data_IF_480902025551
#
_entry.id   IF_480902025551
#
_cell.length_a   1.000
_cell.length_b   1.000
_cell.length_c   1.000
_cell.angle_alpha   90.00
_cell.angle_beta   90.00
_cell.angle_gamma   90.00
#
_symmetry.space_group_name_H-M   'P 1'
#
loop_
_entity.id
_entity.type
_entity.pdbx_description
1 polymer ?
#
# COMPACT_ATOMS: atom_id res chain seq x y z
N UNK A 1 32.51 43.16 18.60
CA UNK A 1 32.27 43.03 16.59
C UNK A 1 31.15 43.81 17.02
N UNK A 2 30.39 44.92 15.91
CA UNK A 2 29.33 45.18 15.34
C UNK A 2 28.02 44.39 15.07
N UNK A 3 27.10 44.14 15.14
CA UNK A 3 26.09 43.21 14.78
C UNK A 3 26.11 43.83 12.85
N UNK A 4 25.90 42.58 12.11
CA UNK A 4 25.58 43.27 10.72
C UNK A 4 24.39 42.68 10.38
N UNK A 5 23.22 43.75 9.88
CA UNK A 5 21.87 43.45 9.57
C UNK A 5 20.91 42.70 10.63
N UNK A 6 21.54 42.90 12.16
CA UNK A 6 20.89 42.25 13.23
C UNK A 6 21.67 40.24 13.32
N UNK A 7 22.62 40.29 12.79
CA UNK A 7 22.99 38.88 12.54
C UNK A 7 24.68 39.29 13.23
N UNK A 8 24.88 38.35 14.60
CA UNK A 8 25.92 38.06 15.37
C UNK A 8 26.68 36.93 14.49
N UNK A 9 28.26 37.81 14.24
CA UNK A 9 29.12 37.32 13.74
C UNK A 9 30.28 35.84 14.37
N UNK A 10 29.83 34.41 14.20
CA UNK A 10 30.67 33.80 14.52
C UNK A 10 31.79 33.34 14.38
N UNK A 11 33.24 33.77 14.50
CA UNK A 11 34.27 32.96 13.81
C UNK A 11 34.67 31.85 13.87
N UNK A 12 34.84 30.74 13.02
CA UNK A 12 35.22 29.28 13.62
C UNK A 12 36.36 29.39 12.71
N UNK A 13 37.62 28.58 13.58
CA UNK A 13 38.65 28.42 12.79
C UNK A 13 38.63 26.85 12.37
N UNK A 14 38.86 26.63 10.99
CA UNK A 14 39.52 25.19 10.44
C UNK A 14 40.96 24.78 10.72
N UNK A 15 41.79 25.66 10.78
CA UNK A 15 43.18 25.47 10.64
C UNK A 15 43.57 27.13 11.22
N UNK A 16 44.76 26.90 11.64
CA UNK A 16 45.68 28.09 11.93
C UNK A 16 45.56 29.34 11.03
N UNK A 17 45.29 28.66 9.62
CA UNK A 17 45.24 30.01 8.54
C UNK A 17 43.66 30.56 8.13
N UNK A 18 42.73 29.79 8.63
CA UNK A 18 41.36 29.72 7.87
C UNK A 18 40.69 29.68 8.60
N UNK A 19 39.46 30.68 8.69
CA UNK A 19 38.31 31.31 9.46
C UNK A 19 36.85 31.44 8.29
N UNK A 20 36.09 30.84 8.92
CA UNK A 20 34.67 30.90 8.26
C UNK A 20 33.69 31.14 9.80
N UNK A 21 32.91 32.30 9.12
CA UNK A 21 32.08 33.05 9.34
C UNK A 21 30.24 32.73 9.56
N UNK A 22 30.11 32.05 10.75
CA UNK A 22 28.57 31.53 10.80
C UNK A 22 28.00 33.40 11.72
N UNK A 23 26.71 33.34 10.76
CA UNK A 23 25.95 34.33 11.13
C UNK A 23 24.44 34.07 12.51
N UNK A 24 24.68 34.75 13.31
CA UNK A 24 23.40 34.17 14.26
C UNK A 24 22.78 35.33 14.60
N UNK A 25 21.47 34.41 14.45
CA UNK A 25 20.40 35.70 14.68
C UNK A 25 19.17 34.87 16.01
N UNK A 26 18.72 35.65 16.89
CA UNK A 26 17.32 35.49 17.28
C UNK A 26 16.66 35.17 16.58
N UNK A 27 15.63 33.64 16.38
CA UNK A 27 14.33 33.77 15.26
C UNK A 27 13.12 34.50 16.02
N UNK A 28 12.59 34.99 14.88
CA UNK A 28 11.76 35.91 15.53
C UNK A 28 10.69 35.39 14.80
N UNK A 29 9.43 34.81 15.33
CA UNK A 29 8.41 33.86 14.60
C UNK A 29 7.44 35.14 13.91
N UNK A 30 6.89 34.32 12.91
CA UNK A 30 6.07 35.55 12.36
C UNK A 30 4.73 35.24 13.18
N UNK A 31 3.93 36.38 13.58
CA UNK A 31 3.06 36.44 14.08
C UNK A 31 1.39 35.97 13.58
N UNK A 32 2.08 35.83 12.26
CA UNK A 32 0.42 35.45 11.28
C UNK A 32 0.73 33.88 10.96
N UNK A 33 1.40 32.76 11.06
CA UNK A 33 1.47 31.77 10.79
C UNK A 33 0.66 30.65 11.59
N UNK A 34 -0.26 30.26 11.65
CA UNK A 34 -1.61 29.33 12.31
C UNK A 34 -0.61 28.54 13.32
N UNK A 35 0.72 27.84 12.72
CA UNK A 35 1.39 26.79 13.12
C UNK A 35 2.61 27.21 13.49
N UNK A 36 3.20 27.86 15.02
CA UNK A 36 4.58 27.87 15.31
C UNK A 36 5.66 26.97 15.05
N UNK A 37 5.95 26.63 14.32
CA UNK A 37 6.70 25.49 13.74
C UNK A 37 8.25 25.84 14.90
N UNK A 38 8.64 26.61 15.28
CA UNK A 38 9.46 26.88 16.27
C UNK A 38 9.25 28.10 17.26
N UNK A 39 9.59 26.95 18.50
CA UNK A 39 9.45 27.82 19.61
C UNK A 39 10.20 29.39 20.08
N UNK A 40 9.20 30.11 20.37
CA UNK A 40 10.09 31.52 20.21
C UNK A 40 11.12 31.87 21.58
N UNK A 41 11.93 32.67 21.42
CA UNK A 41 12.28 33.13 22.71
C UNK A 41 13.69 31.81 23.00
N UNK A 42 13.79 30.53 22.65
CA UNK A 42 14.54 29.23 22.67
C UNK A 42 15.36 28.87 21.16
N UNK A 43 14.88 29.69 19.96
CA UNK A 43 15.81 29.61 19.42
C UNK A 43 16.44 30.45 18.14
N UNK A 44 17.70 29.30 17.92
CA UNK A 44 18.61 30.40 17.18
C UNK A 44 18.93 30.18 15.80
N UNK A 45 18.73 31.05 15.25
CA UNK A 45 18.69 31.18 13.27
C UNK A 45 20.07 31.34 13.18
N UNK A 46 20.52 30.40 12.49
CA UNK A 46 22.16 30.62 12.24
C UNK A 46 21.83 30.40 10.35
N UNK A 47 23.16 31.13 9.99
CA UNK A 47 23.01 31.01 8.58
C UNK A 47 25.27 31.16 8.05
N UNK A 48 24.89 30.48 6.31
CA UNK A 48 26.59 30.77 6.30
C UNK A 48 26.69 29.43 6.93
N UNK A 49 26.56 28.42 7.42
CA UNK A 49 26.89 26.91 8.14
C UNK A 49 27.85 26.15 7.02
N UNK A 50 28.90 25.89 7.55
CA UNK A 50 29.68 24.83 6.59
C UNK A 50 29.11 23.68 6.34
N UNK A 51 29.39 23.22 5.27
CA UNK A 51 29.01 22.22 4.51
C UNK A 51 29.31 20.28 5.58
N UNK A 52 30.05 20.63 6.12
CA UNK A 52 30.26 19.14 7.29
C UNK A 52 29.21 19.22 8.61
N UNK A 53 28.70 19.99 8.52
CA UNK A 53 27.78 20.49 9.76
C UNK A 53 26.77 19.64 10.01
N UNK A 54 26.97 19.07 11.18
CA UNK A 54 26.09 17.78 11.52
C UNK A 54 25.37 18.34 12.80
N UNK A 55 24.38 18.16 13.56
CA UNK A 55 23.72 17.99 14.71
C UNK A 55 24.78 17.87 15.96
N UNK A 56 25.98 16.86 15.63
CA UNK A 56 26.60 16.79 16.71
C UNK A 56 27.58 17.97 16.25
N UNK A 57 28.41 18.72 15.74
CA UNK A 57 29.14 19.49 15.34
C UNK A 57 28.36 21.03 16.00
N UNK A 58 27.38 21.37 15.87
CA UNK A 58 26.91 22.47 16.04
C UNK A 58 26.27 22.04 17.55
N UNK A 59 25.98 20.86 18.01
CA UNK A 59 25.70 20.80 19.41
C UNK A 59 27.36 20.66 20.06
N UNK A 60 28.51 20.59 19.58
CA UNK A 60 29.52 20.56 20.44
C UNK A 60 30.17 22.14 20.68
N UNK A 61 29.48 22.55 19.13
CA UNK A 61 30.07 24.18 19.18
C UNK A 61 29.60 24.86 20.30
N UNK A 62 27.88 24.85 20.39
CA UNK A 62 27.20 25.40 20.99
C UNK A 62 27.00 24.94 22.61
N UNK A 63 27.75 23.90 22.99
CA UNK A 63 27.80 23.82 24.36
C UNK A 63 28.05 24.72 25.50
N UNK A 64 28.82 25.47 25.23
CA UNK A 64 29.32 26.45 25.93
C UNK A 64 28.32 27.48 26.40
N UNK A 65 27.29 27.74 25.22
CA UNK A 65 26.44 28.17 25.41
C UNK A 65 25.07 28.17 25.75
N UNK A 66 25.06 26.47 25.99
CA UNK A 66 23.62 25.98 26.68
C UNK A 66 23.56 24.47 25.82
N UNK A 67 22.05 23.91 26.54
CA UNK A 67 21.80 22.54 26.15
C UNK A 67 20.62 22.78 24.80
N UNK A 68 21.57 21.85 24.05
CA UNK A 68 20.35 22.03 22.28
C UNK A 68 19.23 21.06 22.34
N UNK A 69 17.91 21.04 22.35
CA UNK A 69 16.85 20.17 22.49
C UNK A 69 16.88 19.61 20.88
N UNK A 70 17.04 20.50 20.34
CA UNK A 70 16.90 20.18 18.32
C UNK A 70 17.31 21.06 17.66
N UNK A 71 18.12 20.43 16.43
CA UNK A 71 19.09 21.12 15.28
C UNK A 71 18.27 20.38 14.50
N UNK A 72 17.54 21.69 13.44
CA UNK A 72 16.63 21.68 12.40
C UNK A 72 17.76 22.32 10.83
N UNK A 73 17.92 21.54 9.74
CA UNK A 73 18.24 22.08 8.96
C UNK A 73 16.67 22.52 7.60
N UNK A 74 17.24 23.28 7.23
CA UNK A 74 16.64 24.14 6.37
C UNK A 74 15.89 22.89 4.96
N UNK A 75 16.86 22.02 4.59
CA UNK A 75 16.65 21.16 3.80
C UNK A 75 15.71 20.07 4.20
N UNK A 76 16.06 19.39 5.34
CA UNK A 76 15.15 18.27 5.88
C UNK A 76 13.81 18.89 6.25
N UNK A 77 13.55 20.06 6.51
CA UNK A 77 12.54 20.99 7.01
C UNK A 77 11.73 21.25 5.51
N UNK A 78 12.66 20.96 4.26
CA UNK A 78 12.12 21.02 2.61
C UNK A 78 11.16 19.44 2.34
N UNK A 79 12.19 18.39 3.15
CA UNK A 79 11.95 17.07 2.65
C UNK A 79 10.77 16.76 3.26
N UNK A 80 10.17 17.14 4.24
CA UNK A 80 9.22 17.21 5.77
C UNK A 80 7.78 17.80 4.57
N UNK A 81 7.67 18.64 4.23
CA UNK A 81 6.86 19.96 3.41
C UNK A 81 6.47 18.52 1.82
N UNK A 82 7.72 18.19 1.60
CA UNK A 82 7.11 17.37 0.03
C UNK A 82 6.74 16.08 0.58
N UNK A 83 7.13 15.10 1.43
CA UNK A 83 6.54 14.00 1.72
C UNK A 83 5.02 14.11 2.37
N UNK A 84 4.68 14.89 2.89
CA UNK A 84 3.61 15.08 3.90
C UNK A 84 2.98 15.48 2.93
N UNK A 85 2.57 16.31 1.57
CA UNK A 85 2.10 16.64 0.42
C UNK A 85 1.93 15.06 -0.66
N UNK A 86 2.84 14.17 -0.45
CA UNK A 86 3.17 12.98 -1.16
C UNK A 86 2.44 11.83 -0.53
N UNK A 87 1.80 11.97 0.76
CA UNK A 87 1.22 10.74 1.64
C UNK A 87 -0.63 11.36 1.16
N UNK A 88 -0.99 12.30 0.72
CA UNK A 88 -2.51 12.82 0.77
C UNK A 88 -3.28 11.89 -0.69
N UNK A 89 -1.82 11.72 -1.40
CA UNK A 89 -2.88 10.64 -2.76
C UNK A 89 -2.38 9.10 -2.16
N UNK A 90 -2.64 8.74 -1.58
CA UNK A 90 -3.50 6.97 -1.17
C UNK A 90 -4.44 6.39 -2.40
N UNK A 91 -4.35 6.78 -3.46
CA UNK A 91 -4.31 5.84 -4.30
C UNK A 91 -4.71 3.97 -3.65
N UNK A 92 -6.30 3.63 -3.08
CA UNK A 92 -6.39 2.31 -3.01
C UNK A 92 -6.47 1.59 -4.89
N UNK A 93 -4.64 1.58 -4.49
CA UNK A 93 -4.96 0.21 -5.51
C UNK A 93 -4.38 -1.03 -5.02
N UNK A 94 -6.00 -1.57 -4.71
CA UNK A 94 -6.18 -3.09 -4.28
C UNK A 94 -5.22 -3.63 -5.53
N UNK A 95 -4.04 -3.88 -5.23
CA UNK A 95 -3.27 -4.82 -6.28
C UNK A 95 -3.95 -6.30 -5.91
N UNK A 96 -4.46 -6.76 -7.03
CA UNK A 96 -5.32 -8.02 -7.00
C UNK A 96 -4.01 -9.00 -7.43
N UNK A 97 -3.25 -9.63 -6.51
CA UNK A 97 -2.68 -10.36 -6.57
C UNK A 97 -2.96 -11.59 -7.40
N UNK A 98 -2.92 -11.55 -8.13
CA UNK A 98 -3.54 -13.05 -9.53
C UNK A 98 -1.99 -14.07 -8.76
N UNK A 99 -2.34 -14.91 -8.03
CA UNK A 99 -1.90 -16.38 -7.77
C UNK A 99 -2.38 -17.10 -8.56
N UNK A 100 -1.55 -16.82 -9.39
CA UNK A 100 -1.00 -18.52 -10.25
C UNK A 100 -0.99 -19.80 -9.57
N UNK A 101 -2.15 -20.26 -9.44
CA UNK A 101 -2.57 -22.15 -9.47
C UNK A 101 -1.20 -22.81 -9.84
N UNK A 102 -0.05 -23.09 -8.94
CA UNK A 102 0.92 -23.86 -9.09
C UNK A 102 -0.39 -25.26 -8.36
N UNK A 103 -0.35 -26.29 -9.38
CA UNK A 103 -1.34 -27.40 -8.84
C UNK A 103 -0.25 -28.28 -7.99
N UNK A 104 -0.44 -28.76 -7.06
CA UNK A 104 0.23 -29.51 -5.78
C UNK A 104 -0.62 -30.24 -6.09
N UNK A 105 -0.70 -31.38 -6.36
CA UNK A 105 -1.55 -32.92 -6.02
C UNK A 105 -1.55 -33.31 -4.93
N UNK A 106 -2.94 -33.61 -4.45
CA UNK A 106 -2.90 -33.84 -3.04
C UNK A 106 -2.33 -35.69 -2.73
N UNK A 107 -1.27 -35.77 -1.92
CA UNK A 107 -1.27 -37.02 -1.23
C UNK A 107 -2.01 -36.88 0.73
N UNK A 108 -3.39 -37.36 0.28
CA UNK A 108 -4.26 -37.85 1.45
C UNK A 108 -3.35 -38.71 2.46
N UNK A 109 -2.63 -38.29 3.12
CA UNK A 109 -1.87 -39.25 4.42
C UNK A 109 -2.77 -38.88 5.75
N UNK A 110 -3.45 -40.16 6.01
CA UNK A 110 -4.24 -40.28 7.24
C UNK A 110 -3.64 -39.85 8.28
N UNK A 111 -4.18 -39.27 9.66
CA UNK A 111 -3.56 -38.63 10.79
C UNK A 111 -2.93 -40.17 11.60
N UNK A 112 -1.72 -39.80 11.92
CA UNK A 112 -0.98 -40.32 12.84
C UNK A 112 -0.62 -39.72 13.62
N UNK A 113 -1.35 -40.68 14.72
CA UNK A 113 -1.32 -40.28 16.06
C UNK A 113 -0.09 -39.52 16.97
N UNK A 114 0.46 -38.12 16.80
CA UNK A 114 1.90 -37.01 17.01
C UNK A 114 1.69 -37.22 18.70
N UNK A 115 3.11 -38.42 18.88
CA UNK A 115 3.90 -38.14 20.19
C UNK A 115 3.66 -36.74 20.48
N UNK A 116 3.60 -35.85 21.31
CA UNK A 116 3.84 -34.56 22.15
C UNK A 116 5.33 -34.68 22.13
N UNK A 117 5.71 -34.36 20.49
CA UNK A 117 7.36 -33.49 20.60
C UNK A 117 7.21 -32.56 21.16
N UNK A 118 8.56 -31.83 22.15
CA UNK A 118 9.19 -30.68 22.73
C UNK A 118 8.53 -29.45 22.39
N UNK A 119 7.58 -28.33 22.89
CA UNK A 119 6.95 -27.46 22.53
C UNK A 119 8.84 -26.48 22.36
N UNK A 120 8.89 -26.71 20.85
CA UNK A 120 9.77 -25.22 20.00
C UNK A 120 8.47 -23.98 20.16
N UNK A 121 9.93 -23.27 20.43
CA UNK A 121 9.36 -21.73 20.19
C UNK A 121 8.64 -21.17 19.34
N UNK A 122 7.93 -20.34 18.73
CA UNK A 122 7.48 -20.07 17.50
C UNK A 122 8.61 -19.80 16.97
N UNK A 123 8.34 -19.99 15.33
CA UNK A 123 9.56 -19.35 14.54
C UNK A 123 9.81 -17.85 14.51
N UNK A 124 10.70 -17.73 15.07
CA UNK A 124 11.18 -15.93 14.93
C UNK A 124 11.43 -16.05 12.84
N UNK A 125 11.11 -14.41 13.03
CA UNK A 125 11.20 -14.15 11.56
C UNK A 125 12.74 -14.26 11.51
N UNK A 126 13.20 -14.68 9.96
CA UNK A 126 14.38 -14.43 9.29
C UNK A 126 14.96 -12.71 9.43
N UNK A 127 16.30 -12.70 9.90
CA UNK A 127 16.85 -10.87 10.20
C UNK A 127 17.42 -11.13 8.52
N UNK A 128 17.15 -10.33 7.97
CA UNK A 128 17.90 -9.33 6.95
C UNK A 128 19.26 -9.06 7.27
N UNK A 129 20.53 -9.93 6.32
CA UNK A 129 21.94 -9.58 6.41
C UNK A 129 22.32 -7.75 5.86
N UNK A 130 22.19 -6.99 6.46
CA UNK A 130 22.56 -5.74 5.95
C UNK A 130 23.71 -5.54 5.06
N UNK A 131 23.49 -4.57 3.72
CA UNK A 131 24.56 -4.68 3.50
C UNK A 131 25.96 -3.73 4.22
N UNK A 132 27.52 -4.29 4.28
CA UNK A 132 28.39 -3.45 4.74
C UNK A 132 28.66 -2.51 3.87
N UNK A 133 27.86 -0.98 5.39
CA UNK A 133 27.82 0.25 4.99
C UNK A 133 28.96 0.71 6.05
N UNK A 134 29.84 1.47 5.77
CA UNK A 134 30.57 2.31 6.21
C UNK A 134 30.11 3.77 7.19
N UNK A 135 30.71 3.93 8.20
CA UNK A 135 29.57 5.08 8.86
C UNK A 135 30.43 6.14 7.89
N UNK A 136 29.91 7.16 7.39
CA UNK A 136 30.20 8.88 6.46
C UNK A 136 29.39 9.67 6.95
N UNK A 137 30.17 10.70 7.12
CA UNK A 137 29.76 11.70 7.44
C UNK A 137 28.33 12.39 6.12
N UNK A 138 27.22 12.92 7.11
CA UNK A 138 26.51 13.30 6.18
C UNK A 138 26.99 15.18 5.53
N UNK A 139 27.32 15.40 4.06
CA UNK A 139 28.00 16.56 3.82
C UNK A 139 26.59 17.34 2.99
N UNK A 140 26.64 18.79 3.33
CA UNK A 140 25.42 19.50 3.25
C UNK A 140 25.89 20.46 1.89
N UNK A 141 24.95 20.73 1.49
CA UNK A 141 25.51 22.53 0.50
C UNK A 141 25.73 23.49 1.37
N UNK A 142 26.77 24.36 0.82
CA UNK A 142 27.27 25.43 1.36
C UNK A 142 26.27 26.28 1.65
N UNK A 143 27.01 27.05 2.28
CA UNK A 143 25.57 28.71 2.53
C UNK A 143 24.42 28.51 3.68
N UNK A 144 24.33 27.12 3.97
CA UNK A 144 23.26 26.65 4.42
C UNK A 144 22.65 27.16 5.77
N UNK A 145 21.20 27.45 6.38
CA UNK A 145 20.89 28.13 7.41
C UNK A 145 20.20 26.41 8.05
N UNK A 146 20.45 27.39 9.84
CA UNK A 146 19.16 26.02 10.39
C UNK A 146 18.77 26.75 11.84
N UNK A 147 17.94 26.08 12.26
CA UNK A 147 17.00 27.05 13.48
C UNK A 147 18.20 25.27 14.57
N UNK A 148 18.50 26.16 15.37
CA UNK A 148 18.99 25.39 16.98
C UNK A 148 17.77 25.99 17.83
N UNK A 149 17.38 25.04 18.61
CA UNK A 149 16.23 24.92 19.63
C UNK A 149 17.01 24.66 20.69
N UNK A 150 17.24 25.89 21.84
CA UNK A 150 17.89 25.74 23.23
C UNK A 150 16.58 24.81 23.78
N UNK A 151 17.25 24.45 25.36
CA UNK A 151 16.21 24.17 26.19
C UNK A 151 15.63 24.71 27.16
N UNK A 152 17.02 25.91 27.73
CA UNK A 152 16.75 26.85 28.09
C UNK A 152 16.65 28.17 27.48
N UNK A 153 15.83 29.52 27.59
CA UNK A 153 15.96 30.26 27.30
C UNK A 153 16.92 31.45 27.38
N UNK A 154 17.80 30.79 28.39
CA UNK A 154 18.78 32.09 28.55
C UNK A 154 20.22 31.61 28.13
N UNK A 155 19.88 30.39 27.07
CA UNK A 155 21.32 30.23 26.28
C UNK A 155 21.20 30.47 25.50
N UNK A 156 20.34 31.14 24.60
CA UNK A 156 19.97 32.02 23.44
C UNK A 156 20.48 33.48 23.70
N UNK A 157 20.27 33.71 24.63
CA UNK A 157 21.23 35.15 24.76
C UNK A 157 22.66 35.19 24.92
N UNK A 158 23.28 33.97 25.86
CA UNK A 158 24.22 33.50 25.39
C UNK A 158 25.13 33.04 23.84
N UNK A 159 24.43 32.38 23.38
CA UNK A 159 24.79 32.54 22.01
C UNK A 159 24.99 33.48 21.29
N UNK A 160 24.21 34.87 21.64
CA UNK A 160 24.39 36.14 20.79
C UNK A 160 25.25 36.73 21.36
N UNK A 161 26.04 36.20 22.57
CA UNK A 161 27.32 37.67 22.72
C UNK A 161 28.21 36.77 21.78
N UNK A 162 28.88 38.02 21.06
CA UNK A 162 30.34 38.07 19.77
C UNK A 162 31.06 37.60 20.52
N UNK A 163 32.11 36.04 19.80
CA UNK A 163 33.15 35.78 20.93
C UNK A 163 34.40 36.59 20.49
N UNK A 164 35.39 36.49 21.59
CA UNK A 164 36.42 37.16 21.17
C UNK A 164 37.66 36.69 20.69
N UNK A 165 37.43 35.41 20.61
CA UNK A 165 38.25 34.71 19.85
C UNK A 165 37.05 33.51 18.86
N UNK A 166 38.09 33.61 17.58
CA UNK A 166 37.49 32.35 16.70
C UNK A 166 37.52 30.76 17.56
N UNK A 167 36.57 30.30 18.15
CA UNK A 167 36.70 29.11 18.25
C UNK A 167 36.93 27.62 17.04
N UNK A 168 37.40 26.72 17.64
CA UNK A 168 37.99 25.54 16.87
C UNK A 168 36.61 25.31 16.24
N UNK A 169 36.70 24.70 14.64
CA UNK A 169 35.54 23.78 14.48
C UNK A 169 35.64 22.37 15.17
N UNK A 170 34.97 21.48 15.60
CA UNK A 170 35.08 20.23 16.12
C UNK A 170 35.42 19.16 15.04
N UNK A 171 36.29 18.64 15.23
CA UNK A 171 36.55 17.43 13.95
C UNK A 171 36.30 15.85 14.53
N UNK A 172 35.50 15.37 13.38
CA UNK A 172 35.12 13.69 13.47
C UNK A 172 36.58 13.09 13.04
N UNK A 173 35.93 11.54 13.46
CA UNK A 173 36.78 10.47 13.43
C UNK A 173 36.70 9.65 11.77
N UNK A 174 35.49 10.71 11.28
CA UNK A 174 34.61 10.05 9.86
C UNK A 174 35.74 10.89 9.12
N UNK A 175 35.94 10.14 7.63
CA UNK A 175 36.90 10.44 6.63
C UNK A 175 36.17 11.54 5.82
N UNK A 176 37.28 12.23 5.44
CA UNK A 176 36.69 13.91 5.33
C UNK A 176 37.56 13.99 3.80
N UNK A 177 37.10 15.07 2.78
CA UNK A 177 37.40 15.30 1.67
C UNK A 177 37.63 14.25 0.73
N UNK A 178 39.02 14.19 0.43
CA UNK A 178 38.94 12.79 -0.86
C UNK A 178 38.72 11.51 -0.60
N UNK A 179 39.25 11.19 1.01
CA UNK A 179 38.84 10.07 1.75
C UNK A 179 37.73 9.54 1.80
N UNK A 180 36.49 10.91 2.25
CA UNK A 180 35.30 10.50 2.16
C UNK A 180 34.80 9.99 0.99
N UNK A 181 34.94 10.49 -0.49
CA UNK A 181 34.68 10.16 -1.28
C UNK A 181 34.79 9.10 -1.88
N UNK A 182 36.32 8.54 -2.01
CA UNK A 182 36.95 7.25 -1.82
C UNK A 182 36.25 6.04 -0.93
N UNK A 183 35.54 6.81 0.03
CA UNK A 183 35.19 5.58 1.26
C UNK A 183 33.48 5.57 0.73
N UNK A 184 33.14 6.42 -0.18
CA UNK A 184 31.76 6.59 -0.56
C UNK A 184 31.29 5.96 -2.00
N UNK A 185 32.86 5.88 -2.87
CA UNK A 185 32.56 5.01 -3.93
C UNK A 185 32.60 3.40 -3.57
N UNK A 186 33.39 3.05 -2.44
CA UNK A 186 33.58 1.71 -2.13
C UNK A 186 32.62 0.66 -1.56
N UNK A 187 31.61 2.41 -0.86
CA UNK A 187 30.63 1.82 -0.06
C UNK A 187 29.04 1.53 -1.23
N UNK A 188 29.10 2.15 -2.41
CA UNK A 188 28.33 1.94 -3.13
C UNK A 188 28.08 1.04 -4.46
N UNK A 189 29.85 0.34 -4.29
CA UNK A 189 29.89 -0.97 -4.58
C UNK A 189 30.29 -2.17 -4.14
N UNK A 190 29.41 -2.70 -3.11
CA UNK A 190 29.51 -4.08 -2.22
C UNK A 190 30.52 -4.99 -3.10
N UNK A 191 31.32 -5.83 -2.68
CA UNK A 191 31.15 -7.37 -2.79
C UNK A 191 30.30 -8.00 -3.36
N UNK A 192 29.77 -8.64 -4.65
CA UNK A 192 28.88 -9.60 -5.22
C UNK A 192 28.43 -10.59 -3.53
N UNK A 193 28.98 -11.30 -3.01
CA UNK A 193 29.19 -11.93 -2.04
C UNK A 193 27.79 -11.32 -0.86
N UNK A 194 27.95 -10.20 -0.78
CA UNK A 194 27.31 -9.20 0.44
C UNK A 194 26.00 -9.28 0.26
N UNK A 195 25.93 -8.60 -1.55
CA UNK A 195 24.51 -8.37 -2.09
C UNK A 195 23.90 -9.86 -2.24
N UNK A 196 24.84 -10.80 -2.45
CA UNK A 196 23.89 -11.91 -2.72
C UNK A 196 23.44 -12.52 -1.18
N UNK A 197 23.81 -12.16 -0.37
CA UNK A 197 23.37 -12.43 1.36
C UNK A 197 22.40 -11.79 1.60
N UNK A 198 22.85 -10.49 0.82
CA UNK A 198 21.64 -9.35 1.65
C UNK A 198 19.73 -9.57 0.69
N UNK A 199 20.20 -10.37 -0.70
CA UNK A 199 19.21 -10.51 -1.39
C UNK A 199 18.71 -12.02 -0.98
N UNK A 200 19.26 -12.56 -0.41
CA UNK A 200 18.74 -14.43 -0.37
C UNK A 200 18.03 -14.06 1.21
N UNK A 201 18.67 -13.55 2.59
CA UNK A 201 18.17 -13.15 3.48
C UNK A 201 17.02 -12.06 3.28
N UNK A 202 16.48 -11.33 2.87
CA UNK A 202 15.30 -10.41 2.43
C UNK A 202 14.35 -11.57 1.75
N UNK A 203 14.63 -12.09 0.30
CA UNK A 203 13.62 -13.34 0.18
C UNK A 203 13.12 -14.17 1.10
N UNK A 204 14.20 -14.80 1.83
CA UNK A 204 13.31 -15.35 3.11
C UNK A 204 12.47 -14.51 4.12
N UNK A 205 12.56 -13.62 4.55
CA UNK A 205 11.85 -12.72 5.14
C UNK A 205 10.62 -12.61 4.40
N UNK A 206 10.82 -12.22 3.08
CA UNK A 206 9.39 -11.91 2.25
C UNK A 206 8.75 -13.38 2.53
N UNK A 207 9.29 -14.34 2.13
CA UNK A 207 8.54 -15.53 2.25
C UNK A 207 7.98 -16.08 3.32
N UNK A 208 8.78 -15.63 4.92
CA UNK A 208 7.95 -16.37 5.67
C UNK A 208 6.86 -15.10 5.91
N UNK A 209 6.93 -13.78 5.99
CA UNK A 209 5.59 -13.14 5.97
C UNK A 209 4.65 -13.60 4.75
N UNK A 210 4.77 -14.01 3.81
CA UNK A 210 3.94 -14.36 2.68
C UNK A 210 3.49 -15.84 3.19
N UNK A 211 4.42 -16.77 3.89
CA UNK A 211 3.18 -18.36 4.63
C UNK A 211 2.61 -17.31 6.04
N UNK A 212 2.81 -16.53 6.55
CA UNK A 212 2.27 -15.96 8.00
C UNK A 212 0.99 -15.27 7.11
N UNK A 213 0.77 -14.55 5.80
CA UNK A 213 -0.43 -14.05 5.81
C UNK A 213 -1.28 -15.16 4.86
N UNK A 214 -0.71 -16.10 4.22
CA UNK A 214 -1.45 -17.57 3.62
C UNK A 214 -2.10 -18.23 5.09
N UNK A 215 -0.97 -17.98 5.93
CA UNK A 215 -1.82 -18.77 7.27
C UNK A 215 -2.29 -17.89 7.82
N UNK A 216 -2.45 -17.11 8.14
CA UNK A 216 -4.07 -16.40 8.28
C UNK A 216 -5.02 -16.07 7.63
N UNK A 217 -4.93 -16.00 6.18
CA UNK A 217 -6.22 -16.10 5.38
C UNK A 217 -6.45 -17.88 5.36
N UNK A 218 -5.89 -18.82 5.69
CA UNK A 218 -6.34 -20.17 5.52
C UNK A 218 -7.19 -19.94 7.05
N UNK A 219 -6.93 -19.80 7.53
CA UNK A 219 -6.84 -19.79 9.42
C UNK A 219 -8.94 -19.17 9.05
N UNK A 220 -8.84 -17.58 8.68
CA UNK A 220 -9.87 -16.83 8.23
C UNK A 220 -10.82 -17.73 7.16
N UNK A 221 -10.80 -18.59 6.43
CA UNK A 221 -11.62 -19.31 5.37
C UNK A 221 -12.20 -20.11 6.23
N UNK A 222 -12.68 -20.38 7.49
CA UNK A 222 -13.17 -21.20 8.32
C UNK A 222 -13.88 -20.78 8.85
N UNK A 223 -13.64 -19.04 9.38
CA UNK A 223 -14.41 -18.21 10.86
C UNK A 223 -15.53 -17.65 10.26
N UNK A 224 -16.58 -17.25 10.32
CA UNK A 224 -17.27 -16.26 9.74
C UNK A 224 -16.94 -15.22 10.85
N UNK A 225 -16.57 -14.32 9.74
CA UNK A 225 -16.24 -12.72 10.60
C UNK A 225 -17.56 -12.25 10.99
N UNK A 226 -17.76 -11.74 12.10
CA UNK A 226 -19.15 -11.26 12.68
C UNK A 226 -18.98 -9.92 13.13
N UNK A 227 -19.11 -8.97 12.20
CA UNK A 227 -19.56 -7.58 12.95
C UNK A 227 -19.82 -7.08 13.90
N UNK A 228 -19.39 -5.75 15.09
CA UNK A 228 -19.84 -5.37 15.74
C UNK A 228 -21.19 -5.48 16.26
N UNK A 229 -22.14 -5.61 14.97
CA UNK A 229 -23.86 -5.46 14.62
C UNK A 229 -24.37 -6.59 14.54
N UNK A 230 -23.62 -7.88 14.18
CA UNK A 230 -23.90 -9.45 14.53
C UNK A 230 -24.30 -9.29 12.45
N UNK A 231 -23.58 -8.91 12.11
CA UNK A 231 -23.81 -9.55 10.31
C UNK A 231 -22.61 -10.56 10.09
N UNK A 232 -22.47 -11.07 9.02
CA UNK A 232 -21.65 -11.75 8.99
C UNK A 232 -20.79 -11.38 7.41
N UNK A 233 -19.81 -11.42 7.20
CA UNK A 233 -19.07 -10.65 6.05
C UNK A 233 -18.70 -11.98 5.27
N UNK A 234 -19.87 -11.43 3.72
CA UNK A 234 -19.74 -12.28 2.80
C UNK A 234 -18.16 -12.15 1.90
N UNK A 235 -17.23 -13.31 2.60
CA UNK A 235 -16.10 -13.80 1.78
C UNK A 235 -16.31 -14.90 1.17
N UNK A 236 -15.55 -14.39 -0.21
CA UNK A 236 -15.60 -15.40 -1.40
C UNK A 236 -14.74 -16.45 -1.19
N UNK A 237 -15.40 -17.74 -0.54
CA UNK A 237 -14.73 -19.24 -0.20
C UNK A 237 -13.96 -19.39 -1.30
N UNK A 238 -13.03 -20.20 -0.98
CA UNK A 238 -11.85 -20.88 -2.21
C UNK A 238 -12.44 -21.39 -3.48
N UNK A 239 -11.44 -22.26 -4.19
CA UNK A 239 -11.62 -23.47 -5.43
C UNK A 239 -12.67 -24.10 -5.41
N UNK A 240 -13.77 -23.59 -4.97
CA UNK A 240 -15.07 -24.64 -5.17
C UNK A 240 -15.95 -23.76 -4.52
N UNK A 241 -15.90 -22.51 -4.45
CA UNK A 241 -16.91 -21.28 -3.90
C UNK A 241 -18.32 -22.07 -2.44
N UNK A 242 -17.34 -22.70 -1.60
CA UNK A 242 -18.21 -22.98 -0.35
C UNK A 242 -17.47 -22.68 0.95
N UNK A 243 -18.47 -21.75 1.05
CA UNK A 243 -18.47 -20.87 2.58
C UNK A 243 -18.97 -21.84 3.48
N UNK A 244 -18.02 -21.80 4.51
CA UNK A 244 -18.24 -23.04 5.67
C UNK A 244 -19.83 -22.66 6.27
N UNK A 245 -20.78 -23.48 5.91
CA UNK A 245 -21.88 -23.77 6.59
C UNK A 245 -23.37 -23.66 5.77
N UNK A 246 -22.94 -24.20 4.25
CA UNK A 246 -23.93 -24.39 3.78
C UNK A 246 -24.09 -23.40 2.25
N UNK A 247 -23.88 -24.10 0.66
CA UNK A 247 -23.09 -23.42 -0.15
C UNK A 247 -24.22 -22.66 -0.64
N UNK A 248 -24.20 -21.26 -0.81
CA UNK A 248 -24.63 -20.51 -1.41
C UNK A 248 -23.87 -20.73 -2.86
N UNK A 249 -24.21 -21.04 -4.23
CA UNK A 249 -23.17 -21.23 -5.33
C UNK A 249 -23.42 -20.40 -5.52
N UNK A 250 -22.72 -18.92 -5.45
CA UNK A 250 -22.10 -17.67 -6.71
C UNK A 250 -22.15 -18.51 -7.85
N UNK A 251 -23.09 -18.64 -8.94
CA UNK A 251 -22.72 -19.24 -9.98
C UNK A 251 -21.99 -18.10 -10.71
N UNK A 252 -20.63 -18.07 -10.95
CA UNK A 252 -19.86 -16.80 -11.98
C UNK A 252 -19.95 -18.03 -12.92
N UNK A 253 -21.05 -17.36 -13.76
CA UNK A 253 -20.89 -17.68 -14.84
C UNK A 253 -20.07 -17.30 -16.30
N UNK A 254 -19.14 -18.35 -16.09
CA UNK A 254 -17.94 -17.84 -17.17
C UNK A 254 -18.44 -18.08 -18.59
N UNK A 255 -18.33 -17.02 -19.16
CA UNK A 255 -18.51 -16.62 -20.15
C UNK A 255 -18.26 -17.26 -21.69
N UNK A 256 -18.42 -18.43 -22.00
CA UNK A 256 -18.10 -19.08 -23.06
C UNK A 256 -18.43 -18.94 -24.06
N UNK A 257 -17.45 -17.91 -24.86
CA UNK A 257 -17.40 -18.06 -26.35
C UNK A 257 -16.80 -19.11 -26.55
N UNK A 258 -17.47 -19.41 -28.20
CA UNK A 258 -17.16 -20.75 -28.63
C UNK A 258 -18.36 -22.38 -28.73
N UNK A 259 -19.36 -22.11 -29.70
CA UNK A 259 -20.21 -22.89 -29.08
C UNK A 259 -19.12 -24.47 -29.85
N UNK A 260 -19.70 -25.46 -28.36
CA UNK A 260 -19.69 -27.09 -28.98
C UNK A 260 -19.21 -27.56 -28.25
N UNK A 261 -20.54 -28.14 -27.12
CA UNK A 261 -20.61 -29.99 -27.74
C UNK A 261 -21.91 -30.27 -26.05
N UNK A 262 -22.12 -31.01 -26.27
CA UNK A 262 -22.60 -32.22 -25.49
C UNK A 262 -23.95 -32.05 -25.09
N UNK A 263 -24.95 -32.93 -26.12
CA UNK A 263 -26.36 -33.46 -25.41
C UNK A 263 -26.33 -34.15 -24.03
N UNK A 264 -26.80 -33.58 -23.08
CA UNK A 264 -27.04 -34.30 -22.18
C UNK A 264 -28.31 -33.34 -21.71
N UNK A 265 -29.29 -34.13 -22.05
CA UNK A 265 -30.88 -33.96 -21.68
C UNK A 265 -31.12 -33.69 -20.64
N UNK A 266 -31.18 -32.06 -19.87
CA UNK A 266 -31.80 -31.31 -19.14
C UNK A 266 -33.24 -30.62 -19.54
N UNK A 267 -34.20 -31.33 -19.41
CA UNK A 267 -35.52 -30.30 -20.05
C UNK A 267 -35.28 -29.03 -19.36
N UNK A 268 -35.49 -28.53 -20.30
CA UNK A 268 -35.47 -27.10 -19.84
C UNK A 268 -37.13 -27.14 -19.48
N UNK A 269 -36.68 -26.24 -18.01
CA UNK A 269 -37.87 -26.19 -17.36
C UNK A 269 -38.87 -25.30 -18.29
N UNK A 270 -39.81 -25.46 -18.80
CA UNK A 270 -40.13 -24.02 -19.33
C UNK A 270 -40.98 -23.30 -18.54
N UNK A 271 -41.16 -21.74 -18.30
CA UNK A 271 -41.42 -20.79 -17.79
C UNK A 271 -43.21 -21.02 -17.53
N UNK A 272 -43.16 -21.03 -16.25
CA UNK A 272 -44.51 -21.27 -15.71
C UNK A 272 -45.22 -20.24 -16.22
N UNK A 273 -45.20 -19.69 -16.92
CA UNK A 273 -46.19 -18.69 -17.93
C UNK A 273 -47.51 -19.65 -17.49
N UNK A 274 -48.71 -18.80 -16.63
CA UNK A 274 -49.88 -19.26 -16.79
C UNK A 274 -50.39 -18.90 -17.41
N UNK A 275 -50.94 -20.06 -18.48
CA UNK A 275 -51.39 -19.74 -20.12
C UNK A 275 -53.15 -19.32 -19.64
N UNK A 276 -53.63 -18.79 -18.97
CA UNK A 276 -55.22 -18.72 -18.44
C UNK A 276 -55.36 -17.76 -17.35
N UNK A 277 -54.05 -16.79 -17.36
CA UNK A 277 -54.47 -15.63 -16.02
C UNK A 277 -54.99 -14.29 -16.58
N UNK A 278 -54.90 -14.02 -18.12
CA UNK A 278 -55.21 -13.10 -18.86
C UNK A 278 -56.45 -12.77 -19.46
N UNK A 279 -57.59 -11.89 -19.24
CA UNK A 279 -58.50 -12.10 -19.74
C UNK A 279 -58.31 -12.34 -21.64
N UNK A 280 -57.54 -11.65 -22.08
CA UNK A 280 -57.00 -11.58 -23.63
C UNK A 280 -56.65 -12.75 -23.56
N UNK A 281 -56.03 -13.79 -22.90
CA UNK A 281 -55.92 -15.23 -23.34
C UNK A 281 -57.02 -15.86 -23.93
N UNK A 282 -57.87 -15.69 -22.97
CA UNK A 282 -59.26 -16.37 -22.70
C UNK A 282 -59.76 -15.99 -24.20
N UNK A 283 -59.67 -15.28 -24.51
CA UNK A 283 -60.37 -14.45 -25.83
C UNK A 283 -59.92 -14.95 -27.13
N UNK A 284 -58.17 -14.93 -27.20
CA UNK A 284 -57.65 -15.56 -28.29
C UNK A 284 -58.04 -17.04 -28.38
N UNK A 285 -58.02 -17.70 -27.47
CA UNK A 285 -58.25 -19.11 -26.72
C UNK A 285 -59.87 -19.60 -27.88
N UNK A 286 -60.61 -18.58 -27.37
CA UNK A 286 -62.21 -19.01 -28.06
C UNK A 286 -62.27 -18.68 -29.74
N UNK A 287 -61.57 -17.76 -29.86
CA UNK A 287 -61.29 -16.84 -31.37
C UNK A 287 -60.53 -18.26 -31.99
N UNK A 288 -59.68 -18.66 -31.48
CA UNK A 288 -59.10 -20.14 -32.60
C UNK A 288 -59.39 -21.25 -32.46
N UNK A 289 -60.50 -21.51 -31.56
CA UNK A 289 -61.45 -22.51 -31.68
C UNK A 289 -62.63 -22.18 -32.42
N UNK A 290 -62.91 -21.31 -32.71
CA UNK A 290 -64.24 -21.14 -33.71
C UNK A 290 -63.56 -20.89 -35.05
N UNK A 291 -62.24 -20.55 -35.01
CA UNK A 291 -61.53 -20.75 -36.57
C UNK A 291 -61.48 -21.76 -36.86
N UNK A 292 -61.12 -22.90 -35.90
CA UNK A 292 -60.94 -24.38 -36.16
C UNK A 292 -62.06 -24.91 -36.48
N UNK A 293 -63.31 -24.97 -35.93
CA UNK A 293 -64.94 -25.27 -36.03
C UNK A 293 -65.30 -24.79 -37.55
N UNK A 294 -65.40 -23.63 -37.75
CA UNK A 294 -65.05 -23.11 -39.46
C UNK A 294 -64.24 -23.63 -40.43
N UNK A 295 -63.29 -24.36 -39.66
CA UNK A 295 -62.13 -25.31 -40.94
C UNK A 295 -62.66 -26.87 -41.21
N UNK A 296 -62.74 -26.99 -39.79
CA UNK A 296 -63.68 -29.00 -39.85
C UNK A 296 -64.86 -29.18 -40.73
N UNK A 297 -65.85 -27.54 -40.33
CA UNK A 297 -66.67 -27.90 -41.21
C UNK A 297 -66.95 -27.52 -43.04
N UNK A 298 -66.17 -26.70 -43.26
CA UNK A 298 -65.56 -26.60 -44.45
C UNK A 298 -65.02 -28.07 -45.12
N UNK A 299 -64.14 -28.75 -44.40
CA UNK A 299 -63.86 -29.85 -44.61
C UNK A 299 -64.84 -31.06 -44.59
N UNK A 300 -65.59 -31.41 -43.84
CA UNK A 300 -66.58 -32.21 -43.79
C UNK A 300 -67.85 -31.62 -44.51
N UNK A 301 -67.90 -30.89 -45.27
CA UNK A 301 -68.77 -30.54 -46.05
C UNK A 301 -68.57 -30.89 -47.60
N UNK A 302 -67.08 -30.63 -47.82
CA UNK A 302 -66.17 -31.03 -48.81
C UNK A 302 -66.38 -32.52 -48.95
N UNK A 303 -66.12 -32.87 -47.85
CA UNK A 303 -66.40 -34.85 -47.90
C UNK A 303 -67.29 -35.35 -48.23
N UNK A 304 -68.57 -34.42 -47.31
CA UNK A 304 -70.03 -34.56 -47.86
C UNK A 304 -70.46 -34.37 -49.35
N UNK A 305 -69.80 -33.01 -50.34
CA UNK A 305 -70.10 -33.62 -51.10
C UNK A 305 -69.36 -34.26 -52.32
N UNK A 306 -68.38 -34.75 -51.56
CA UNK A 306 -67.80 -35.71 -52.17
C UNK A 306 -68.21 -37.30 -52.42
N UNK A 307 -68.99 -37.25 -51.80
CA UNK A 307 -70.06 -38.58 -50.99
C UNK A 307 -71.01 -38.37 -51.31
N UNK A 308 -71.61 -37.64 -51.86
CA UNK A 308 -72.77 -37.14 -52.45
C UNK A 308 -72.63 -37.25 -54.13
N UNK A 309 -71.74 -36.85 -54.66
CA UNK A 309 -71.17 -36.86 -55.89
C UNK A 309 -70.94 -38.52 -56.41
N UNK A 310 -70.48 -39.04 -55.59
CA UNK A 310 -70.24 -40.88 -55.76
C UNK A 310 -71.52 -41.64 -55.52
N UNK A 311 -72.34 -40.96 -54.98
CA UNK A 311 -73.52 -41.97 -54.63
C UNK A 311 -74.77 -41.34 -55.71
N UNK A 312 -74.09 -40.28 -56.74
CA UNK A 312 -75.20 -40.51 -57.87
C UNK A 312 -75.91 -41.84 -58.48
N UNK A 313 -76.73 -42.23 -58.23
CA UNK A 313 -77.74 -43.31 -58.71
C UNK A 313 -77.69 -43.43 -60.44
N UNK A 314 -76.85 -44.14 -60.84
CA UNK A 314 -77.64 -44.46 -61.97
C UNK A 314 -78.20 -45.57 -62.87
N UNK A 315 -79.27 -45.58 -62.57
CA UNK A 315 -80.08 -46.38 -63.21
C UNK A 315 -79.93 -46.57 -64.57
N UNK A 316 -79.56 -47.91 -65.31
CA UNK A 316 -79.44 -49.14 -66.30
C UNK A 316 -78.65 -49.47 -66.21
#
# INVERSE_FOLDING_TARGET
MSTVGGFVPLPISYSSSVIHYIYARAHEGSKKAAKQLWPVGRTLFLANLPPDATERELSLFLKPHGTIERVCFSEDAQEKDTVEESDDSESDEEVDMETEGVVAEGEDTQPKKRRRLNKTKPPQPPQVIPLPTKPLRTLRHTGQTAHVVFLDSSSLERALVPPTKPRPWPTSDEPSGLAHYLTLYDSLRPPLDAVRAYADSAMELYEFELAKTKQKSKYRKGEAIVDEDGFTLVTRGGAYGQTVGGGVAVASKKFQRSGETSNRNRKKKESKEKTEFYAFQKAEKQRSDLMKLKQNWEETKAKVEKLKASRRFKPY
#
